data_IF_469289439930
#
_entry.id   IF_469289439930
#
_cell.length_a   1.000
_cell.length_b   1.000
_cell.length_c   1.000
_cell.angle_alpha   90.00
_cell.angle_beta   90.00
_cell.angle_gamma   90.00
#
_symmetry.space_group_name_H-M   'P 1'
#
loop_
_entity.id
_entity.type
_entity.pdbx_description
1 polymer ?
#
# COMPACT_ATOMS: atom_id res chain seq x y z
N UNK A 1 -0.74 32.99 36.69
CA UNK A 1 -1.24 32.90 35.59
C UNK A 1 -0.51 31.67 34.63
N UNK A 2 0.61 31.71 35.40
CA UNK A 2 1.45 29.94 34.09
C UNK A 2 1.03 28.82 34.74
N UNK A 3 0.15 28.53 35.93
CA UNK A 3 -0.86 27.02 36.78
C UNK A 3 -1.66 26.65 36.29
N UNK A 4 -2.40 27.20 34.73
CA UNK A 4 -3.21 27.00 34.10
C UNK A 4 -2.62 26.25 32.72
N UNK A 5 -1.62 26.45 32.25
CA UNK A 5 -0.66 25.76 31.19
C UNK A 5 -0.85 24.68 31.15
N UNK A 6 -0.49 23.79 31.97
CA UNK A 6 -0.03 22.46 31.81
C UNK A 6 -2.05 21.22 31.80
N UNK A 7 -2.41 21.67 32.48
CA UNK A 7 -3.73 21.46 32.32
C UNK A 7 -4.39 21.26 31.13
N UNK A 8 -4.29 22.32 30.31
CA UNK A 8 -4.19 22.96 28.94
C UNK A 8 -3.37 21.86 27.86
N UNK A 9 -2.58 21.92 28.17
CA UNK A 9 -0.97 21.46 27.03
C UNK A 9 -0.57 20.51 27.73
N UNK A 10 -1.40 19.04 27.47
CA UNK A 10 -1.10 18.01 28.33
C UNK A 10 -1.22 17.22 27.39
N UNK A 11 -0.32 15.77 27.66
CA UNK A 11 -0.45 14.57 26.17
C UNK A 11 -1.97 14.44 26.37
N UNK A 12 -2.49 13.81 26.55
CA UNK A 12 -3.90 13.67 26.46
C UNK A 12 -4.51 14.71 25.69
N UNK A 13 -4.64 15.98 25.78
CA UNK A 13 -5.22 17.04 24.57
C UNK A 13 -4.21 16.87 23.34
N UNK A 14 -2.95 17.02 23.61
CA UNK A 14 -2.22 16.52 22.16
C UNK A 14 -2.28 15.27 21.56
N UNK A 15 -2.58 14.03 22.28
CA UNK A 15 -2.77 12.85 21.12
C UNK A 15 -4.11 13.18 20.76
N UNK A 16 -5.47 13.69 21.98
CA UNK A 16 -6.66 13.92 21.07
C UNK A 16 -6.69 14.89 19.84
N UNK A 17 -5.87 15.85 20.06
CA UNK A 17 -6.02 16.82 18.75
C UNK A 17 -5.36 16.23 17.66
N UNK A 18 -3.68 14.98 17.64
CA UNK A 18 -3.45 14.56 16.71
C UNK A 18 -3.94 13.58 15.71
N UNK A 19 -4.95 12.43 16.64
CA UNK A 19 -5.77 12.01 16.59
C UNK A 19 -7.64 12.45 15.55
N UNK A 20 -7.38 13.78 15.37
CA UNK A 20 -8.57 14.97 15.11
C UNK A 20 -7.55 14.79 13.73
N UNK A 21 -6.65 15.32 13.93
CA UNK A 21 -6.25 15.67 12.47
C UNK A 21 -5.61 14.23 11.51
N UNK A 22 -5.36 13.40 12.17
CA UNK A 22 -4.89 12.48 11.46
C UNK A 22 -6.32 11.57 10.77
N UNK A 23 -7.39 11.54 11.53
CA UNK A 23 -8.39 10.54 11.11
C UNK A 23 -9.22 11.64 10.26
N UNK A 24 -8.72 13.17 10.35
CA UNK A 24 -10.25 14.32 9.55
C UNK A 24 -9.55 14.78 8.83
N UNK A 25 -8.12 15.10 8.30
CA UNK A 25 -7.51 15.87 7.88
C UNK A 25 -7.78 15.71 6.08
N UNK A 26 -8.22 16.68 5.26
CA UNK A 26 -8.37 15.97 3.83
C UNK A 26 -7.54 16.86 3.21
N UNK A 27 -7.09 15.71 2.05
CA UNK A 27 -5.92 16.28 1.05
C UNK A 27 -6.67 17.05 -0.16
N UNK A 28 -6.33 17.75 -0.53
CA UNK A 28 -6.78 18.76 -1.65
C UNK A 28 -6.25 18.78 -2.45
N UNK A 29 -6.20 18.00 -3.80
CA UNK A 29 -5.57 17.82 -4.99
C UNK A 29 -5.49 19.10 -5.44
N UNK A 30 -6.56 19.53 -5.61
CA UNK A 30 -6.72 21.35 -6.58
C UNK A 30 -6.38 22.65 -6.09
N UNK A 31 -5.43 22.15 -4.82
CA UNK A 31 -5.02 23.01 -4.06
C UNK A 31 -3.36 22.78 -3.87
N UNK A 32 -3.00 22.14 -4.58
CA UNK A 32 -1.58 21.63 -4.63
C UNK A 32 -1.39 20.75 -3.32
N UNK A 33 -2.35 20.34 -3.13
CA UNK A 33 -2.00 19.17 -2.23
C UNK A 33 -2.71 19.58 -0.72
N UNK A 34 -2.75 21.19 -0.43
CA UNK A 34 -3.32 21.34 1.04
C UNK A 34 -3.89 20.58 1.86
N UNK A 35 -4.14 20.63 3.19
CA UNK A 35 -4.71 19.75 3.74
C UNK A 35 -5.84 20.75 4.44
N UNK A 36 -7.11 20.66 4.85
CA UNK A 36 -8.14 21.05 5.57
C UNK A 36 -8.63 20.04 6.70
N UNK A 37 -9.52 20.83 7.73
CA UNK A 37 -10.22 19.92 8.47
C UNK A 37 -11.38 20.53 7.83
N UNK A 38 -12.54 19.93 7.23
CA UNK A 38 -13.04 20.69 6.74
C UNK A 38 -14.87 19.97 7.09
N UNK A 39 -15.39 21.22 8.07
CA UNK A 39 -16.51 21.02 8.74
C UNK A 39 -17.47 20.34 8.04
N UNK A 40 -18.35 19.11 8.77
CA UNK A 40 -19.58 18.70 8.20
C UNK A 40 -19.09 17.70 7.15
N UNK A 41 -18.30 17.48 6.22
CA UNK A 41 -17.54 16.84 5.03
C UNK A 41 -16.95 15.90 5.94
N UNK A 42 -16.19 16.26 6.73
CA UNK A 42 -15.12 15.27 7.54
C UNK A 42 -16.15 13.96 8.36
N UNK A 43 -17.71 14.50 8.82
CA UNK A 43 -18.60 13.14 8.58
C UNK A 43 -19.10 12.45 7.91
N UNK A 44 -18.63 12.53 6.91
CA UNK A 44 -18.54 11.16 5.56
C UNK A 44 -17.94 10.42 6.66
N UNK A 45 -18.49 9.14 5.77
CA UNK A 45 -17.94 7.80 6.33
C UNK A 45 -16.56 7.32 5.26
N UNK A 46 -15.52 6.29 5.52
CA UNK A 46 -15.37 5.68 4.27
C UNK A 46 -16.06 4.13 3.83
N UNK A 47 -16.50 3.98 2.23
CA UNK A 47 -16.67 2.67 1.47
C UNK A 47 -15.41 2.29 0.79
N UNK A 48 -14.79 1.54 0.87
CA UNK A 48 -14.32 0.99 -0.50
C UNK A 48 -14.92 0.65 -1.59
N UNK A 49 -16.29 0.84 -2.05
CA UNK A 49 -16.83 0.65 -3.08
C UNK A 49 -17.05 1.98 -3.84
N UNK A 50 -16.64 3.05 -3.22
CA UNK A 50 -16.92 4.13 -3.95
C UNK A 50 -15.36 4.73 -3.84
N UNK A 51 -15.13 5.63 -4.82
CA UNK A 51 -14.10 6.36 -5.92
C UNK A 51 -13.99 8.04 -5.32
N UNK A 52 -15.61 8.46 -5.15
CA UNK A 52 -15.48 9.46 -4.58
C UNK A 52 -14.63 10.28 -3.73
N UNK A 53 -14.23 11.53 -3.56
CA UNK A 53 -12.92 12.31 -2.85
C UNK A 53 -13.74 13.67 -2.87
N UNK A 54 -13.44 14.27 -1.27
CA UNK A 54 -13.52 15.74 -1.42
C UNK A 54 -12.56 16.24 -2.24
N UNK A 55 -12.73 17.40 -2.83
CA UNK A 55 -11.59 18.17 -3.25
C UNK A 55 -12.15 19.62 -3.54
N UNK A 56 -11.66 20.62 -3.31
CA UNK A 56 -11.74 22.32 -4.12
C UNK A 56 -12.29 22.40 -5.30
N UNK A 57 -13.37 22.67 -5.58
CA UNK A 57 -13.90 23.38 -7.28
C UNK A 57 -13.98 24.38 -7.21
N UNK A 58 -13.27 25.23 -7.84
CA UNK A 58 -13.03 26.35 -8.29
C UNK A 58 -13.86 27.60 -8.65
N UNK A 59 -15.74 26.83 -9.38
CA UNK A 59 -16.22 27.09 -9.58
C UNK A 59 -17.76 27.50 -8.61
N UNK A 60 -17.29 27.17 -7.74
CA UNK A 60 -18.34 26.88 -6.86
C UNK A 60 -17.45 28.04 -5.17
N UNK A 61 -16.21 27.76 -5.54
CA UNK A 61 -15.20 28.33 -4.60
C UNK A 61 -15.32 27.72 -3.08
N UNK A 62 -16.05 25.80 -3.05
CA UNK A 62 -16.19 25.38 -2.01
C UNK A 62 -15.14 24.25 -2.42
N UNK A 63 -15.29 23.54 -0.81
CA UNK A 63 -14.63 21.91 -1.09
C UNK A 63 -16.29 20.88 -1.48
N UNK A 64 -15.83 20.26 -2.13
CA UNK A 64 -17.00 19.25 -3.24
C UNK A 64 -16.68 17.83 -3.19
N UNK A 65 -17.56 17.44 -3.30
CA UNK A 65 -17.61 15.60 -3.88
C UNK A 65 -18.85 15.44 -4.53
N UNK A 66 -18.85 14.75 -5.95
CA UNK A 66 -19.90 13.91 -6.88
C UNK A 66 -19.73 12.75 -6.49
N UNK A 67 -21.29 12.38 -6.10
CA UNK A 67 -21.69 10.96 -5.78
C UNK A 67 -21.75 10.38 -7.27
N UNK A 68 -20.82 8.75 -6.87
CA UNK A 68 -20.81 7.81 -8.74
C UNK A 68 -21.56 6.90 -8.60
N UNK A 69 -22.88 7.12 -7.45
CA UNK A 69 -24.27 6.41 -7.87
C UNK A 69 -25.20 7.43 -7.21
N UNK A 70 -26.27 6.74 -7.39
CA UNK A 70 -27.63 7.56 -6.66
C UNK A 70 -27.67 6.82 -5.40
N UNK A 71 -28.54 7.64 -4.50
CA UNK A 71 -28.70 7.67 -3.17
C UNK A 71 -30.43 7.29 -2.89
N UNK A 72 -30.83 6.45 -2.20
CA UNK A 72 -31.68 6.77 -1.28
C UNK A 72 -32.22 7.43 -0.39
N UNK A 73 -33.82 7.79 -0.09
CA UNK A 73 -33.57 8.38 1.71
C UNK A 73 -33.44 7.58 2.26
N UNK A 74 -32.74 7.72 3.43
CA UNK A 74 -32.39 7.28 4.63
C UNK A 74 -30.69 6.52 4.28
N UNK A 75 -30.52 6.18 3.45
CA UNK A 75 -29.59 5.68 2.69
C UNK A 75 -28.39 6.59 3.30
N UNK A 76 -26.68 6.10 3.83
CA UNK A 76 -25.94 7.22 4.15
C UNK A 76 -24.81 7.07 2.92
N UNK A 77 -24.74 8.51 2.38
CA UNK A 77 -23.49 8.43 1.98
C UNK A 77 -22.13 8.55 2.21
N UNK A 78 -21.31 7.49 1.20
CA UNK A 78 -20.03 7.14 1.57
C UNK A 78 -18.79 8.12 0.75
N UNK A 79 -17.93 8.68 0.82
CA UNK A 79 -16.55 8.47 0.89
C UNK A 79 -15.78 7.85 0.66
N UNK A 80 -14.38 7.88 -0.53
CA UNK A 80 -13.09 6.87 -0.28
C UNK A 80 -12.33 7.89 0.74
N UNK A 81 -11.85 7.26 1.41
CA UNK A 81 -10.35 7.69 1.65
C UNK A 81 -8.92 7.43 1.16
N UNK A 82 -9.28 6.77 0.12
CA UNK A 82 -8.20 6.31 -0.29
C UNK A 82 -7.88 4.44 -0.64
N UNK A 83 -7.16 4.40 -1.37
CA UNK A 83 -6.76 2.79 -1.35
C UNK A 83 -5.80 2.21 -0.36
N UNK A 84 -6.03 2.13 0.18
CA UNK A 84 -5.56 1.92 2.29
C UNK A 84 -5.99 0.20 2.52
N UNK A 85 -5.15 -0.07 2.97
CA UNK A 85 -5.04 -1.96 3.61
C UNK A 85 -6.09 -1.33 4.93
N UNK A 86 -6.36 -2.75 5.55
CA UNK A 86 -7.18 -2.61 6.76
C UNK A 86 -6.38 -2.00 8.38
N UNK A 87 -5.23 -2.47 8.25
CA UNK A 87 -3.93 -1.87 9.01
C UNK A 87 -3.59 -0.29 8.62
N UNK A 88 -4.04 0.33 7.84
CA UNK A 88 -3.67 1.74 7.11
C UNK A 88 -4.12 2.76 7.87
N UNK A 89 -6.14 2.07 7.34
CA UNK A 89 -7.04 2.35 8.34
C UNK A 89 -7.01 2.20 9.40
N UNK A 90 -6.72 1.63 10.10
CA UNK A 90 -7.41 1.00 11.70
C UNK A 90 -6.01 2.60 12.11
N UNK A 91 -4.40 2.51 11.66
CA UNK A 91 -3.52 3.66 12.25
C UNK A 91 -3.93 5.07 11.85
N UNK A 92 -4.59 5.39 10.60
CA UNK A 92 -5.11 6.30 10.22
C UNK A 92 -6.32 7.05 10.62
N UNK A 93 -7.25 6.28 10.68
CA UNK A 93 -8.79 6.58 11.24
C UNK A 93 -9.46 5.78 12.26
N UNK A 94 -8.59 4.88 13.04
CA UNK A 94 -9.25 4.09 14.36
C UNK A 94 -10.38 3.19 13.72
N UNK A 95 -10.26 2.72 12.52
CA UNK A 95 -11.39 1.17 12.35
C UNK A 95 -10.93 0.05 11.45
N UNK A 96 -11.25 -0.92 11.12
CA UNK A 96 -10.53 -2.19 10.33
C UNK A 96 -12.50 -2.11 10.05
N UNK A 97 -11.83 -2.35 8.50
CA UNK A 97 -13.58 -2.84 7.30
C UNK A 97 -14.26 -4.28 8.06
N UNK A 98 -14.87 -4.36 7.60
CA UNK A 98 -15.32 -6.01 7.88
C UNK A 98 -14.21 -6.76 7.58
N UNK A 99 -13.79 -8.09 7.61
CA UNK A 99 -12.98 -9.02 7.40
C UNK A 99 -13.55 -9.33 6.11
N UNK A 100 -12.50 -9.47 4.95
CA UNK A 100 -13.07 -9.61 3.69
C UNK A 100 -13.41 -9.24 2.63
N UNK A 101 -13.76 -7.49 3.07
CA UNK A 101 -14.63 -6.54 2.63
C UNK A 101 -13.46 -5.43 1.67
N UNK A 102 -12.68 -5.40 2.20
CA UNK A 102 -11.73 -4.39 1.57
C UNK A 102 -10.80 -5.11 0.48
N UNK A 103 -10.91 -4.94 -0.45
CA UNK A 103 -10.23 -4.88 -1.97
C UNK A 103 -8.96 -4.25 -1.87
N UNK A 104 -8.55 -3.49 -0.79
CA UNK A 104 -7.31 -2.67 -0.72
C UNK A 104 -6.21 -3.33 0.50
N UNK A 105 -6.61 -4.49 1.25
CA UNK A 105 -6.32 -5.07 1.89
C UNK A 105 -4.60 -5.51 1.49
N UNK A 106 -3.75 -5.75 1.78
CA UNK A 106 -2.28 -6.09 1.32
C UNK A 106 -1.16 -6.09 2.74
N UNK A 107 -0.63 -7.17 2.56
CA UNK A 107 0.66 -7.47 3.82
C UNK A 107 1.72 -7.13 2.96
N UNK A 108 2.91 -6.39 3.46
CA UNK A 108 4.40 -6.22 2.97
C UNK A 108 5.17 -8.05 3.06
N UNK A 109 5.10 -8.28 2.29
CA UNK A 109 5.97 -9.70 1.85
C UNK A 109 7.23 -9.24 1.33
N UNK A 110 8.01 -9.53 2.50
CA UNK A 110 9.77 -9.54 2.35
C UNK A 110 10.32 -10.67 1.65
N UNK A 111 10.58 -10.54 0.53
CA UNK A 111 12.00 -11.62 -0.03
C UNK A 111 13.35 -11.05 -0.15
N UNK A 112 14.02 -12.07 -0.39
CA UNK A 112 15.49 -12.06 -0.77
C UNK A 112 15.82 -13.29 -1.22
N UNK A 113 17.83 -12.54 -1.91
CA UNK A 113 18.15 -13.57 -2.70
C UNK A 113 18.72 -14.72 -1.51
N UNK A 114 18.78 -16.19 -2.04
CA UNK A 114 19.50 -16.91 -1.64
C UNK A 114 21.20 -16.66 -1.04
N UNK A 115 21.92 -16.65 -0.48
CA UNK A 115 23.21 -16.57 -0.33
C UNK A 115 24.04 -17.72 -0.94
N UNK A 116 23.54 -18.91 -1.26
CA UNK A 116 23.78 -20.25 -1.29
C UNK A 116 24.00 -20.32 -2.86
N UNK A 117 22.83 -19.45 -3.64
CA UNK A 117 22.73 -19.53 -4.96
C UNK A 117 23.68 -19.37 -6.31
N UNK A 118 24.48 -20.42 -6.51
CA UNK A 118 25.82 -20.11 -7.84
C UNK A 118 25.49 -18.81 -8.52
N UNK A 119 24.58 -18.23 -8.74
CA UNK A 119 24.52 -17.21 -9.25
C UNK A 119 24.27 -16.09 -8.62
N UNK A 120 24.57 -16.14 -7.06
CA UNK A 120 23.97 -14.70 -5.83
C UNK A 120 24.71 -13.62 -6.33
N UNK A 121 25.83 -14.01 -6.77
CA UNK A 121 26.16 -12.17 -7.15
C UNK A 121 25.87 -11.32 -8.29
N UNK A 122 26.02 -12.12 -9.29
CA UNK A 122 25.34 -11.81 -10.78
C UNK A 122 23.67 -11.16 -10.50
N UNK A 123 23.28 -12.01 -9.34
CA UNK A 123 21.62 -11.59 -9.15
C UNK A 123 21.58 -10.35 -8.63
N UNK A 124 22.40 -10.50 -7.45
CA UNK A 124 22.59 -8.91 -6.55
C UNK A 124 23.33 -7.66 -7.08
N UNK A 125 24.29 -7.95 -8.48
CA UNK A 125 24.64 -7.09 -9.26
C UNK A 125 23.63 -6.44 -10.10
N UNK A 126 22.88 -7.09 -10.80
CA UNK A 126 21.18 -6.57 -11.59
C UNK A 126 20.51 -6.34 -10.44
N UNK A 127 20.34 -6.22 -9.62
CA UNK A 127 19.65 -5.73 -8.46
C UNK A 127 19.78 -4.36 -7.89
N UNK A 128 21.58 -4.40 -7.57
CA UNK A 128 21.68 -2.95 -7.06
C UNK A 128 21.89 -1.64 -8.13
N UNK A 129 22.14 -2.49 -9.29
CA UNK A 129 21.82 -1.85 -10.44
C UNK A 129 20.91 -1.05 -11.08
N UNK A 130 19.85 -1.71 -10.26
CA UNK A 130 18.29 -0.72 -10.78
C UNK A 130 17.63 -0.32 -9.48
N UNK A 131 18.67 -0.05 -8.49
CA UNK A 131 18.82 0.44 -7.13
C UNK A 131 17.34 -0.10 -6.35
N UNK A 132 17.81 -1.61 -6.30
CA UNK A 132 17.03 -2.71 -5.51
C UNK A 132 18.51 -3.39 -4.19
N UNK A 133 17.94 -3.71 -3.43
CA UNK A 133 18.79 -4.42 -2.59
C UNK A 133 18.98 -6.30 -2.68
N UNK A 134 19.56 -7.21 -1.89
CA UNK A 134 19.26 -8.17 -1.90
C UNK A 134 18.08 -8.84 -1.16
N UNK A 135 17.19 -7.90 -0.09
CA UNK A 135 15.95 -7.89 0.59
C UNK A 135 15.00 -7.40 -0.02
N UNK A 136 14.16 -7.63 -0.42
CA UNK A 136 12.96 -6.41 -1.03
C UNK A 136 11.43 -6.97 -0.47
N UNK A 137 10.67 -5.72 -0.13
CA UNK A 137 9.30 -5.61 0.64
C UNK A 137 7.90 -5.57 -0.77
N UNK A 138 7.41 -6.28 -0.52
CA UNK A 138 6.29 -6.24 -1.83
C UNK A 138 5.05 -5.91 -1.14
N UNK A 139 3.91 -5.08 -1.50
CA UNK A 139 2.53 -5.68 -1.22
C UNK A 139 1.97 -6.48 -1.70
N UNK A 140 1.44 -7.74 -1.21
CA UNK A 140 1.00 -8.79 -1.55
C UNK A 140 -0.65 -8.34 -1.11
N UNK A 141 -1.57 -8.30 -2.17
CA UNK A 141 -2.85 -8.11 -1.73
C UNK A 141 -3.82 -9.31 -2.07
N UNK A 142 -4.72 -8.96 -1.32
CA UNK A 142 -5.90 -10.17 -1.82
C UNK A 142 -6.45 -10.47 -3.09
N UNK A 143 -6.47 -9.12 -4.22
CA UNK A 143 -6.60 -9.45 -4.94
C UNK A 143 -5.23 -9.74 -5.84
N UNK A 144 -3.92 -10.01 -5.97
CA UNK A 144 -3.08 -10.53 -6.33
C UNK A 144 -1.63 -9.99 -6.06
N UNK A 145 -0.68 -10.70 -6.92
CA UNK A 145 0.09 -9.94 -6.61
C UNK A 145 0.85 -8.97 -7.79
N UNK A 146 2.12 -7.88 -6.79
CA UNK A 146 2.42 -6.79 -8.28
C UNK A 146 3.65 -7.61 -8.82
N UNK A 147 3.65 -6.98 -10.27
CA UNK A 147 4.51 -7.35 -11.27
C UNK A 147 5.62 -7.68 -10.44
N UNK A 148 6.17 -6.15 -9.95
CA UNK A 148 7.40 -6.47 -9.42
C UNK A 148 7.41 -7.91 -8.69
N UNK A 149 6.76 -8.13 -7.83
CA UNK A 149 7.34 -9.54 -6.79
C UNK A 149 7.21 -10.50 -7.74
N UNK A 150 6.92 -10.79 -9.00
CA UNK A 150 6.82 -11.83 -9.97
C UNK A 150 8.06 -11.48 -10.64
N UNK A 151 8.52 -10.83 -11.05
CA UNK A 151 9.83 -10.05 -11.43
C UNK A 151 11.13 -10.64 -10.78
N UNK A 152 10.84 -9.76 -9.18
CA UNK A 152 11.95 -10.68 -8.23
C UNK A 152 11.73 -11.76 -8.25
N UNK A 153 10.81 -12.74 -8.37
CA UNK A 153 10.76 -14.35 -7.84
C UNK A 153 11.45 -14.74 -9.04
N UNK A 154 11.19 -14.41 -10.23
CA UNK A 154 11.95 -15.04 -11.70
C UNK A 154 13.10 -15.18 -11.34
N UNK A 155 14.08 -13.55 -11.23
CA UNK A 155 15.31 -13.92 -10.58
C UNK A 155 15.49 -14.04 -10.16
N UNK A 156 15.12 -14.75 -8.73
CA UNK A 156 15.60 -15.85 -7.75
C UNK A 156 15.17 -16.87 -8.14
N UNK A 157 14.93 -17.09 -8.84
CA UNK A 157 14.47 -19.16 -9.14
C UNK A 157 15.49 -19.02 -10.76
N UNK A 158 15.93 -18.02 -11.33
CA UNK A 158 16.44 -18.20 -12.65
C UNK A 158 17.76 -19.20 -12.26
N UNK A 159 18.22 -20.08 -13.48
CA UNK A 159 18.98 -20.85 -13.37
C UNK A 159 20.76 -19.67 -14.21
N UNK A 160 21.83 -20.07 -14.19
CA UNK A 160 22.59 -19.99 -14.98
C UNK A 160 22.59 -19.64 -16.12
N UNK A 161 22.61 -20.51 -16.50
CA UNK A 161 21.81 -20.33 -18.54
C UNK A 161 20.90 -19.43 -18.77
N UNK A 162 20.63 -18.55 -17.96
CA UNK A 162 19.41 -17.14 -17.98
C UNK A 162 20.07 -16.30 -17.73
N UNK A 163 21.05 -16.17 -17.30
CA UNK A 163 22.06 -14.80 -16.53
C UNK A 163 22.11 -14.02 -17.44
N UNK A 164 22.14 -14.10 -18.76
CA UNK A 164 21.72 -12.92 -20.10
C UNK A 164 20.69 -12.09 -19.46
N UNK A 165 19.37 -12.85 -19.03
CA UNK A 165 18.00 -12.44 -18.39
C UNK A 165 17.98 -11.31 -16.92
N UNK A 166 18.94 -11.50 -16.02
CA UNK A 166 19.09 -10.78 -15.41
C UNK A 166 18.75 -9.52 -14.88
N UNK A 167 19.34 -8.92 -16.19
CA UNK A 167 19.19 -7.58 -15.55
C UNK A 167 17.49 -7.01 -16.16
N UNK A 168 17.13 -7.96 -17.27
CA UNK A 168 15.14 -7.75 -17.41
C UNK A 168 14.93 -7.87 -16.52
N UNK A 169 15.02 -8.80 -15.77
CA UNK A 169 13.99 -9.19 -14.35
C UNK A 169 14.29 -8.45 -13.59
N UNK A 170 15.31 -7.61 -13.00
CA UNK A 170 16.03 -6.92 -11.99
C UNK A 170 15.43 -5.41 -12.46
N UNK A 171 15.33 -5.19 -13.44
CA UNK A 171 14.39 -3.72 -14.31
C UNK A 171 12.84 -3.99 -14.21
N UNK A 172 12.33 -4.70 -14.29
CA UNK A 172 10.98 -4.88 -14.28
C UNK A 172 10.53 -5.50 -12.99
N UNK A 173 11.67 -5.67 -11.64
CA UNK A 173 11.31 -5.77 -10.24
C UNK A 173 11.24 -4.05 -9.55
N UNK A 174 11.58 -3.03 -10.23
CA UNK A 174 12.08 -1.94 -9.86
C UNK A 174 11.03 -1.16 -10.05
N UNK A 175 10.25 -0.65 -9.25
CA UNK A 175 9.27 0.76 -9.33
C UNK A 175 9.47 1.96 -9.70
N UNK A 176 10.51 1.99 -10.34
CA UNK A 176 10.66 3.63 -10.87
C UNK A 176 11.04 3.64 -12.81
N UNK A 177 10.46 2.85 -13.09
CA UNK A 177 9.89 2.46 -14.72
C UNK A 177 8.61 2.50 -14.98
N UNK A 178 8.14 3.73 -15.79
CA UNK A 178 6.65 3.56 -15.95
C UNK A 178 6.10 2.93 -16.76
N UNK A 179 7.13 2.31 -18.23
CA UNK A 179 7.25 1.19 -18.93
C UNK A 179 8.30 -0.24 -18.54
N UNK A 180 7.13 -0.85 -18.48
CA UNK A 180 7.18 -2.33 -17.85
C UNK A 180 8.03 -3.07 -18.71
N UNK A 181 8.99 -4.09 -18.93
CA UNK A 181 9.06 -4.87 -20.15
C UNK A 181 7.79 -5.92 -19.99
N UNK A 182 7.15 -6.26 -20.83
CA UNK A 182 6.30 -7.14 -20.69
C UNK A 182 7.47 -8.75 -20.14
N UNK A 183 7.27 -9.15 -19.09
CA UNK A 183 8.19 -10.37 -18.17
C UNK A 183 7.33 -11.57 -18.67
N UNK A 184 7.72 -12.04 -19.42
CA UNK A 184 6.95 -13.78 -19.63
C UNK A 184 8.06 -14.89 -19.29
N UNK A 185 8.18 -15.86 -18.61
CA UNK A 185 8.79 -16.97 -18.86
C UNK A 185 7.89 -18.33 -17.72
N UNK A 186 7.34 -18.85 -18.75
CA UNK A 186 6.44 -19.48 -18.59
C UNK A 186 7.27 -21.09 -17.88
N UNK A 187 8.69 -20.62 -18.46
CA UNK A 187 9.41 -21.99 -17.81
C UNK A 187 9.61 -22.02 -16.29
N UNK A 188 9.53 -20.84 -15.90
CA UNK A 188 10.22 -20.79 -14.44
C UNK A 188 8.92 -20.07 -13.51
N UNK A 189 7.30 -20.35 -14.12
CA UNK A 189 6.21 -19.67 -13.37
C UNK A 189 6.01 -20.68 -12.33
N UNK A 190 5.84 -21.97 -12.28
CA UNK A 190 5.55 -22.71 -11.16
C UNK A 190 6.88 -22.53 -10.19
N UNK A 191 8.26 -22.24 -10.27
CA UNK A 191 8.98 -22.41 -9.50
C UNK A 191 9.17 -20.60 -8.64
N UNK A 192 8.85 -19.58 -9.28
CA UNK A 192 8.71 -18.60 -8.87
C UNK A 192 7.55 -18.45 -7.56
N UNK A 193 6.05 -18.96 -8.09
CA UNK A 193 5.25 -19.08 -7.39
C UNK A 193 5.53 -19.86 -6.50
N UNK A 194 6.09 -20.91 -6.18
CA UNK A 194 6.41 -21.77 -5.03
C UNK A 194 7.15 -21.15 -4.23
N UNK A 195 8.25 -20.35 -4.55
CA UNK A 195 9.35 -19.52 -3.70
C UNK A 195 8.55 -18.59 -3.62
N UNK A 196 7.57 -17.93 -3.46
CA UNK A 196 6.50 -16.81 -3.16
C UNK A 196 5.89 -17.79 -2.16
N UNK A 197 5.47 -18.95 -2.23
CA UNK A 197 4.27 -19.15 -1.66
C UNK A 197 5.67 -19.62 0.05
N UNK A 198 6.45 -20.18 0.04
CA UNK A 198 7.44 -20.96 0.98
C UNK A 198 7.46 -19.28 1.65
N UNK A 199 7.87 -17.88 0.87
CA UNK A 199 7.80 -16.86 1.89
C UNK A 199 6.88 -17.05 2.84
N UNK A 200 6.06 -16.92 1.91
CA UNK A 200 4.28 -16.63 2.82
C UNK A 200 4.66 -17.36 4.38
N UNK A 201 4.58 -18.93 3.86
CA UNK A 201 4.46 -20.03 5.27
C UNK A 201 5.18 -19.31 5.88
N UNK A 202 6.56 -19.23 5.44
CA UNK A 202 8.05 -18.88 6.86
C UNK A 202 7.26 -17.81 7.15
N UNK A 203 6.76 -16.75 6.72
CA UNK A 203 6.30 -15.82 7.17
C UNK A 203 5.03 -16.00 8.47
N UNK A 204 4.21 -16.57 7.77
CA UNK A 204 2.63 -17.37 8.44
C UNK A 204 3.31 -17.59 9.87
N UNK A 205 4.39 -18.58 9.62
CA UNK A 205 5.13 -19.32 11.08
C UNK A 205 5.35 -18.42 11.94
N UNK A 206 5.47 -17.04 11.89
CA UNK A 206 6.23 -16.28 12.61
C UNK A 206 5.01 -15.76 13.43
N UNK A 207 3.60 -16.19 13.47
CA UNK A 207 2.47 -15.20 14.14
C UNK A 207 1.91 -16.73 14.85
N UNK A 208 1.75 -15.99 16.15
CA UNK A 208 1.72 -16.64 17.53
C UNK A 208 0.07 -17.44 17.49
N UNK A 209 -0.53 -16.95 16.92
CA UNK A 209 -2.18 -17.93 16.54
C UNK A 209 -2.67 -17.97 15.38
N UNK A 210 -2.49 -19.15 15.58
CA UNK A 210 -3.15 -19.75 13.80
C UNK A 210 -4.92 -19.41 14.42
N UNK A 211 -5.55 -18.59 12.93
CA UNK A 211 -6.89 -18.40 13.01
C UNK A 211 -7.80 -19.60 12.52
#
# INVERSE_FOLDING_TARGET
MYHNLFQVYNIETFLWSFGILFSRLVRLPSMDGKVALVPWADMLNHSPEVETFLDFDKSSEGIVFTTDRAYQPGEQVFISYGKKSSGELLLSYGFVPREGTNPNDSVELLVSLDKSDKCYKEKLQALKKNGLSESESFPLRVTGWPVELMAYAFLVVSPPEMSQRFEEMAVAASNKSSSKPGFNYPELEEQALQFILDCCESNIAKYTRST
#
